data_IF_335900274917
#
_entry.id   IF_335900274917
#
_cell.length_a   1.000
_cell.length_b   1.000
_cell.length_c   1.000
_cell.angle_alpha   90.00
_cell.angle_beta   90.00
_cell.angle_gamma   90.00
#
_symmetry.space_group_name_H-M   'P 1'
#
loop_
_entity.id
_entity.type
_entity.pdbx_description
1 polymer ?
#
# COMPACT_ATOMS: atom_id res chain seq x y z
N UNK A 1 -22.93 -43.20 11.65
CA UNK A 1 -22.67 -41.48 11.49
C UNK A 1 -21.59 -41.01 11.52
N UNK A 2 -20.28 -41.51 10.94
CA UNK A 2 -19.04 -40.56 10.28
C UNK A 2 -19.32 -39.65 9.89
N UNK A 3 -20.10 -39.42 8.64
CA UNK A 3 -19.88 -38.46 7.18
C UNK A 3 -20.87 -36.96 8.27
N UNK A 4 -21.88 -37.49 8.92
CA UNK A 4 -21.94 -36.13 9.31
C UNK A 4 -21.12 -35.35 10.55
N UNK A 5 -20.57 -35.99 10.99
CA UNK A 5 -19.38 -35.66 11.96
C UNK A 5 -18.10 -35.04 11.52
N UNK A 6 -17.72 -35.47 10.17
CA UNK A 6 -17.25 -34.62 9.23
C UNK A 6 -17.44 -33.60 8.07
N UNK A 7 -18.46 -33.61 7.99
CA UNK A 7 -19.37 -32.24 7.51
C UNK A 7 -19.23 -31.40 8.61
N UNK A 8 -19.69 -31.31 9.63
CA UNK A 8 -20.07 -30.51 11.11
C UNK A 8 -18.22 -30.03 11.10
N UNK A 9 -17.26 -30.75 11.34
CA UNK A 9 -15.75 -30.56 11.24
C UNK A 9 -15.32 -29.19 9.81
N UNK A 10 -15.83 -29.64 9.21
CA UNK A 10 -15.48 -29.18 7.88
C UNK A 10 -16.59 -27.41 8.26
N UNK A 11 -17.48 -27.24 8.47
CA UNK A 11 -18.31 -26.10 8.81
C UNK A 11 -17.90 -25.23 9.63
N UNK A 12 -17.31 -26.13 10.73
CA UNK A 12 -16.18 -25.54 12.13
C UNK A 12 -15.11 -24.51 11.88
N UNK A 13 -14.82 -24.69 10.49
CA UNK A 13 -13.20 -24.39 10.37
C UNK A 13 -13.08 -22.95 9.38
N UNK A 14 -14.23 -22.71 8.72
CA UNK A 14 -15.27 -22.25 7.49
C UNK A 14 -15.69 -20.90 8.51
N UNK A 15 -16.34 -21.26 9.52
CA UNK A 15 -16.64 -20.03 10.46
C UNK A 15 -15.62 -19.21 11.25
N UNK A 16 -14.45 -20.06 11.18
CA UNK A 16 -13.35 -19.31 12.22
C UNK A 16 -12.18 -18.39 10.93
N UNK A 17 -12.52 -18.44 9.96
CA UNK A 17 -11.78 -17.58 9.19
C UNK A 17 -12.49 -16.02 9.14
N UNK A 18 -11.70 -15.87 10.17
CA UNK A 18 -12.16 -13.95 10.34
C UNK A 18 -11.52 -13.11 9.26
N UNK A 19 -11.81 -12.36 8.59
CA UNK A 19 -11.56 -11.65 7.80
C UNK A 19 -10.32 -10.81 8.18
N UNK A 20 -8.84 -11.12 8.09
CA UNK A 20 -7.77 -10.38 8.46
C UNK A 20 -8.19 -8.77 7.78
N UNK A 21 -8.74 -7.53 8.59
CA UNK A 21 -8.52 -6.39 7.79
C UNK A 21 -6.84 -6.05 8.27
N UNK A 22 -6.37 -5.82 7.12
CA UNK A 22 -5.18 -5.60 7.49
C UNK A 22 -4.85 -4.18 7.15
N UNK A 23 -4.71 -3.76 8.55
CA UNK A 23 -4.61 -3.11 9.15
C UNK A 23 -3.48 -1.96 9.15
N UNK A 24 -3.51 -1.27 8.18
CA UNK A 24 -2.25 -0.61 7.62
C UNK A 24 -1.65 0.83 8.76
N UNK A 25 -0.67 0.03 9.65
CA UNK A 25 -0.16 0.49 10.48
C UNK A 25 1.25 0.75 10.00
N UNK A 26 1.54 2.04 9.83
CA UNK A 26 2.88 2.67 9.63
C UNK A 26 3.37 2.44 11.00
N UNK A 27 4.55 1.35 10.52
CA UNK A 27 5.48 1.01 11.17
C UNK A 27 6.67 1.53 11.52
N UNK A 28 7.15 2.46 10.60
CA UNK A 28 7.59 3.72 11.44
C UNK A 28 8.07 5.16 9.76
N UNK A 29 8.15 5.76 10.61
CA UNK A 29 8.28 7.54 9.51
C UNK A 29 9.60 8.47 9.72
N UNK A 30 10.68 8.60 8.93
CA UNK A 30 11.40 9.22 8.75
C UNK A 30 11.57 10.06 7.83
N UNK A 31 11.79 11.58 8.63
CA UNK A 31 11.95 12.54 7.68
C UNK A 31 13.54 13.48 7.91
N UNK A 32 14.19 13.73 7.01
CA UNK A 32 15.72 13.85 7.38
C UNK A 32 15.53 15.25 7.71
N UNK A 33 16.05 15.46 8.50
CA UNK A 33 16.16 17.35 8.75
C UNK A 33 14.72 18.19 9.09
N UNK A 34 13.78 17.48 8.99
CA UNK A 34 12.39 17.85 9.20
C UNK A 34 11.77 19.37 8.56
N UNK A 35 12.73 19.35 7.70
CA UNK A 35 12.50 20.96 7.16
C UNK A 35 10.93 21.11 6.02
N UNK A 36 10.43 22.02 6.38
CA UNK A 36 9.21 22.36 5.11
C UNK A 36 9.77 22.88 4.46
N UNK A 37 9.23 22.79 3.29
CA UNK A 37 9.01 23.61 1.80
C UNK A 37 8.22 24.77 1.61
N UNK A 38 8.26 25.84 1.05
CA UNK A 38 7.06 26.62 0.70
C UNK A 38 6.32 26.38 0.24
N UNK A 39 4.62 27.35 0.72
CA UNK A 39 4.08 26.87 -0.32
C UNK A 39 4.06 27.45 -1.23
N UNK A 40 2.83 26.54 -2.30
CA UNK A 40 3.51 26.94 -3.87
C UNK A 40 4.10 27.03 -4.46
N UNK A 41 4.85 26.37 -4.04
CA UNK A 41 6.57 26.40 -4.54
C UNK A 41 7.00 25.62 -5.48
N UNK A 42 7.61 25.20 -6.45
CA UNK A 42 8.08 24.19 -7.53
C UNK A 42 8.17 22.87 -6.93
N UNK A 43 9.29 23.02 -6.14
CA UNK A 43 9.15 21.69 -5.12
C UNK A 43 7.40 21.15 -4.37
N UNK A 44 6.77 21.70 -4.29
CA UNK A 44 5.44 21.16 -3.47
C UNK A 44 4.64 20.89 -5.41
N UNK A 45 4.81 21.27 -6.36
CA UNK A 45 3.97 20.81 -7.54
C UNK A 45 4.70 19.94 -8.24
N UNK A 46 6.40 19.63 -8.06
CA UNK A 46 6.71 18.48 -8.30
C UNK A 46 7.08 17.21 -7.09
N UNK A 47 6.73 17.31 -5.62
CA UNK A 47 6.23 16.61 -5.17
C UNK A 47 4.72 15.80 -5.13
N UNK A 48 3.80 16.83 -5.61
CA UNK A 48 2.68 16.28 -5.88
C UNK A 48 2.07 15.65 -6.82
N UNK A 49 2.92 15.80 -8.21
CA UNK A 49 3.53 14.98 -9.17
C UNK A 49 4.17 13.36 -9.12
N UNK A 50 5.26 13.36 -8.49
CA UNK A 50 5.52 11.92 -8.08
C UNK A 50 4.61 11.29 -6.95
N UNK A 51 3.82 11.79 -6.51
CA UNK A 51 3.15 11.06 -5.18
C UNK A 51 1.74 10.83 -6.55
N UNK A 52 1.76 11.75 -7.09
CA UNK A 52 0.28 11.08 -8.24
C UNK A 52 0.83 10.36 -9.10
N UNK A 53 2.15 10.12 -9.48
CA UNK A 53 2.51 9.11 -10.66
C UNK A 53 2.84 8.10 -9.52
N UNK A 54 3.47 7.75 -8.50
CA UNK A 54 3.49 6.18 -7.72
C UNK A 54 2.09 5.85 -7.51
N UNK A 55 0.93 6.75 -6.78
CA UNK A 55 -0.37 6.10 -6.57
C UNK A 55 -0.58 5.61 -7.86
N UNK A 56 -1.08 6.13 -9.19
CA UNK A 56 -1.48 5.56 -10.51
C UNK A 56 -0.94 4.65 -10.98
N UNK A 57 0.73 4.37 -11.01
CA UNK A 57 1.10 3.17 -11.25
C UNK A 57 1.00 1.78 -10.32
N UNK A 58 0.81 1.62 -8.84
CA UNK A 58 0.40 0.83 -8.02
C UNK A 58 -1.13 0.79 -8.33
N UNK A 59 -1.79 1.49 -9.15
CA UNK A 59 -3.28 0.45 -9.85
C UNK A 59 -3.27 0.40 -11.16
N UNK A 60 -2.44 0.99 -11.62
CA UNK A 60 -2.38 0.29 -13.01
C UNK A 60 -1.73 -0.83 -13.60
N UNK A 61 -0.57 -1.05 -12.93
CA UNK A 61 0.46 -1.74 -13.19
C UNK A 61 0.74 -2.54 -11.93
N UNK A 62 -0.32 -3.99 -12.18
CA UNK A 62 -0.78 -5.02 -10.88
C UNK A 62 0.61 -5.73 -10.84
N UNK A 63 1.13 -5.76 -12.27
CA UNK A 63 2.52 -6.73 -12.24
C UNK A 63 4.00 -6.53 -11.52
N UNK A 64 4.44 -5.66 -11.32
CA UNK A 64 5.65 -5.06 -10.76
C UNK A 64 5.32 -4.65 -9.02
N UNK A 65 6.38 -5.33 -7.81
CA UNK A 65 5.96 -4.68 -6.54
C UNK A 65 7.14 -3.71 -6.27
N UNK A 66 7.65 -3.00 -7.01
CA UNK A 66 8.60 -2.21 -6.83
C UNK A 66 8.38 -0.97 -8.19
N UNK A 67 8.02 0.25 -7.94
CA UNK A 67 8.17 1.81 -8.39
C UNK A 67 9.02 3.13 -8.22
N UNK A 68 9.37 3.09 -9.07
CA UNK A 68 10.36 4.46 -8.99
C UNK A 68 9.90 5.53 -10.47
N UNK A 69 9.62 6.83 -9.39
CA UNK A 69 9.34 8.22 -11.09
C UNK A 69 10.40 9.22 -9.92
N UNK A 70 10.57 10.37 -10.88
CA UNK A 70 11.31 11.68 -10.52
C UNK A 70 10.37 12.66 -11.36
N UNK A 71 10.73 14.25 -10.90
CA UNK A 71 10.69 14.96 -11.53
C UNK A 71 11.64 16.01 -10.48
N UNK A 72 12.07 16.81 -11.59
CA UNK A 72 13.27 17.25 -11.22
C UNK A 72 14.17 16.89 -9.91
N UNK A 73 14.03 18.24 -8.77
CA UNK A 73 14.69 17.68 -8.11
C UNK A 73 14.17 16.78 -6.70
N UNK A 74 12.73 16.09 -7.26
CA UNK A 74 12.29 15.02 -6.56
C UNK A 74 12.23 13.85 -6.72
N UNK A 75 12.24 13.08 -6.08
CA UNK A 75 12.73 11.53 -5.97
C UNK A 75 11.62 11.16 -5.13
N UNK A 76 10.88 10.09 -5.85
CA UNK A 76 10.11 9.30 -5.26
C UNK A 76 9.89 7.65 -5.47
N UNK A 77 10.09 6.58 -4.61
CA UNK A 77 10.13 4.95 -4.86
C UNK A 77 8.42 4.72 -3.81
N UNK A 78 7.57 3.65 -4.22
CA UNK A 78 7.06 2.73 -3.51
C UNK A 78 8.01 1.12 -3.57
N UNK A 79 7.53 1.05 -2.44
CA UNK A 79 7.95 -1.56 -2.70
C UNK A 79 7.01 -1.97 -2.15
N UNK A 80 6.10 -2.82 -2.86
CA UNK A 80 4.93 -3.87 -2.14
C UNK A 80 5.76 -4.75 -0.99
N UNK A 81 5.68 -5.25 -0.21
CA UNK A 81 5.54 -6.88 0.70
C UNK A 81 5.50 -7.85 -0.33
N UNK A 82 6.43 -8.80 -0.84
CA UNK A 82 5.96 -9.84 -1.81
C UNK A 82 4.92 -10.69 -1.40
N UNK A 83 4.42 -11.23 -0.35
CA UNK A 83 3.87 -11.68 0.70
C UNK A 83 2.17 -11.26 0.53
N UNK A 84 2.18 -9.83 0.25
CA UNK A 84 0.71 -9.72 -0.31
C UNK A 84 0.85 -9.62 -1.47
N UNK A 85 -1.07 -9.68 -1.73
CA UNK A 85 -1.07 -9.36 -3.19
C UNK A 85 -1.21 -8.05 -3.65
N UNK A 86 -1.02 -7.83 -4.85
CA UNK A 86 -0.76 -6.50 -5.74
C UNK A 86 -1.72 -5.40 -5.57
N UNK A 87 -3.50 -6.04 -5.09
CA UNK A 87 -4.30 -4.85 -5.18
C UNK A 87 -3.95 -4.66 -3.61
N UNK A 88 -3.91 -5.48 -2.55
CA UNK A 88 -3.88 -5.02 -1.19
C UNK A 88 -2.84 -4.24 -1.70
N UNK A 89 -1.34 -4.30 -2.07
CA UNK A 89 -0.12 -3.40 -2.09
C UNK A 89 -1.00 -2.10 -3.27
N UNK A 90 -1.55 -1.97 -3.80
CA UNK A 90 -2.07 -0.69 -4.10
C UNK A 90 -2.96 0.11 -3.14
N UNK A 91 -4.06 -0.40 -2.75
CA UNK A 91 -5.02 0.68 -1.27
C UNK A 91 -4.03 0.67 -0.57
N UNK A 92 -3.05 0.07 -0.49
CA UNK A 92 -2.30 0.43 1.17
C UNK A 92 -1.42 1.83 0.25
N UNK A 93 -0.89 1.59 -0.56
CA UNK A 93 -0.34 2.91 -1.20
C UNK A 93 -1.30 4.12 -1.25
N UNK A 94 -2.59 3.88 -1.80
CA UNK A 94 -3.22 5.07 -1.64
C UNK A 94 -3.54 5.95 -0.30
N UNK A 95 -3.55 4.80 0.57
CA UNK A 95 -4.36 5.38 2.02
C UNK A 95 -2.61 6.02 2.34
N UNK A 96 -1.60 5.73 2.07
CA UNK A 96 -0.40 6.50 2.50
C UNK A 96 -0.05 7.91 1.96
N UNK A 97 -0.17 7.79 0.48
CA UNK A 97 0.14 9.02 -0.09
C UNK A 97 -1.49 10.23 0.21
N UNK A 98 -2.47 9.66 1.25
CA UNK A 98 -3.38 10.95 1.36
C UNK A 98 -3.15 11.70 2.88
N UNK A 99 -1.90 10.91 3.37
CA UNK A 99 -2.07 11.72 4.98
C UNK A 99 -0.70 12.88 4.60
#
# INVERSE_FOLDING_TARGET
>A
MPMTLFLLLCTLRFATINADESTLTMSKYYCSNCRTFAPNSIYQANLKRVLHDLVSNASSDCNEGFFFTSSQAVDGSFMCRGDVSKRECANASKTQASK
#
